data_IF_082346565821
#
_entry.id   IF_082346565821
#
_cell.length_a   1.000
_cell.length_b   1.000
_cell.length_c   1.000
_cell.angle_alpha   90.00
_cell.angle_beta   90.00
_cell.angle_gamma   90.00
#
_symmetry.space_group_name_H-M   'P 1'
#
loop_
_entity.id
_entity.type
_entity.pdbx_description
1 polymer ?
#
# COMPACT_ATOMS: atom_id res chain seq x y z
N UNK A 1 20.28 -5.45 35.58
CA UNK A 1 18.93 -6.03 35.42
C UNK A 1 19.18 -7.04 34.65
N UNK A 2 17.97 -8.60 34.78
CA UNK A 2 18.03 -9.09 33.49
C UNK A 2 17.25 -8.25 32.71
N UNK A 3 17.15 -8.77 31.09
CA UNK A 3 16.41 -8.45 30.25
C UNK A 3 14.56 -8.52 29.99
N UNK A 4 14.64 -9.45 30.94
CA UNK A 4 13.09 -9.49 31.51
C UNK A 4 12.38 -8.69 32.36
N UNK A 5 13.62 -8.31 32.99
CA UNK A 5 12.86 -6.90 34.36
C UNK A 5 13.04 -6.06 33.94
N UNK A 6 13.72 -5.46 32.90
CA UNK A 6 13.77 -4.50 32.04
C UNK A 6 12.36 -4.47 31.41
N UNK A 7 12.09 -5.62 30.57
CA UNK A 7 10.65 -5.36 29.99
C UNK A 7 9.56 -5.55 31.00
N UNK A 8 9.32 -5.90 32.14
CA UNK A 8 8.29 -5.62 32.97
C UNK A 8 7.99 -4.40 33.50
N UNK A 9 9.10 -3.47 33.76
CA UNK A 9 9.33 -1.86 34.05
C UNK A 9 8.93 -1.38 33.09
N UNK A 10 9.22 -1.32 31.54
CA UNK A 10 8.43 -0.63 30.63
C UNK A 10 6.95 -1.03 30.27
N UNK A 11 6.48 -2.31 30.67
CA UNK A 11 4.95 -2.40 30.50
C UNK A 11 4.60 -1.87 31.99
N UNK A 12 4.86 -1.84 33.02
CA UNK A 12 4.32 -1.00 33.88
C UNK A 12 4.40 0.48 34.02
N UNK A 13 5.27 0.80 32.99
CA UNK A 13 5.55 2.69 33.00
C UNK A 13 4.44 2.88 31.54
N UNK A 14 4.15 1.35 30.72
CA UNK A 14 3.26 2.02 29.59
C UNK A 14 1.89 1.68 29.96
N UNK A 15 1.40 0.77 31.01
CA UNK A 15 0.45 0.59 31.54
C UNK A 15 0.01 2.10 32.68
N UNK A 16 0.92 2.67 33.25
CA UNK A 16 0.85 3.85 34.03
C UNK A 16 0.30 4.69 33.15
N UNK A 17 0.71 4.99 32.55
CA UNK A 17 0.25 5.87 30.92
C UNK A 17 -0.90 5.78 30.28
N UNK A 18 -1.07 4.66 30.07
CA UNK A 18 -2.49 4.29 29.26
C UNK A 18 -3.50 3.78 29.79
N UNK A 19 -3.50 3.20 31.18
CA UNK A 19 -4.14 2.55 31.77
C UNK A 19 -4.00 1.07 31.62
N UNK A 20 -4.80 0.17 32.59
CA UNK A 20 -4.17 -1.01 32.89
C UNK A 20 -3.98 -2.22 31.47
N UNK A 21 -5.31 -2.02 30.90
CA UNK A 21 -5.43 -3.01 29.53
C UNK A 21 -4.61 -1.80 28.15
N UNK A 22 -3.56 -0.94 28.49
CA UNK A 22 -3.07 -0.32 27.62
C UNK A 22 -1.68 -0.96 26.75
N UNK A 23 -1.84 -1.42 27.68
CA UNK A 23 0.04 -2.50 27.23
C UNK A 23 -0.09 -3.78 27.43
N UNK A 24 1.13 -4.48 26.84
CA UNK A 24 1.21 -6.13 26.88
C UNK A 24 2.59 -6.60 26.52
N UNK A 25 2.97 -7.43 27.01
CA UNK A 25 4.26 -7.92 26.86
C UNK A 25 4.11 -10.05 26.64
N UNK A 26 2.83 -10.09 26.68
CA UNK A 26 2.31 -11.96 26.26
C UNK A 26 2.85 -11.94 25.44
N UNK A 27 3.14 -13.35 25.40
CA UNK A 27 4.08 -13.60 23.74
C UNK A 27 3.19 -14.43 23.03
N UNK A 28 1.74 -14.14 23.21
CA UNK A 28 0.80 -14.74 22.36
C UNK A 28 0.48 -13.30 21.44
N UNK A 29 0.34 -12.06 22.32
CA UNK A 29 0.02 -10.56 21.79
C UNK A 29 1.11 -10.32 20.93
N UNK A 30 2.38 -10.15 21.51
CA UNK A 30 3.98 -9.83 20.78
C UNK A 30 3.35 -10.52 19.39
N UNK A 31 3.33 -12.15 19.43
CA UNK A 31 3.51 -12.98 17.80
C UNK A 31 2.60 -12.70 17.10
N UNK A 32 1.34 -12.01 17.11
CA UNK A 32 0.36 -11.08 16.49
C UNK A 32 0.84 -10.41 16.07
N UNK A 33 1.63 -9.40 16.50
CA UNK A 33 1.63 -8.04 15.83
C UNK A 33 3.62 -8.08 15.25
N UNK A 34 4.04 -9.27 15.28
CA UNK A 34 5.48 -9.45 15.24
C UNK A 34 5.52 -9.43 13.62
N UNK A 35 4.74 -9.32 12.74
CA UNK A 35 4.26 -8.96 11.63
C UNK A 35 3.73 -8.51 10.34
N UNK A 36 3.46 -7.44 9.51
CA UNK A 36 2.33 -6.98 8.62
C UNK A 36 2.09 -8.54 8.14
N UNK A 37 1.28 -8.08 6.83
CA UNK A 37 0.26 -9.06 5.95
C UNK A 37 1.64 -9.87 4.73
N UNK A 38 2.95 -8.83 4.59
CA UNK A 38 4.33 -9.71 3.91
C UNK A 38 4.80 -10.59 4.34
N UNK A 39 5.96 -11.03 4.19
CA UNK A 39 6.57 -11.92 4.21
C UNK A 39 7.92 -12.06 5.35
N UNK A 40 8.13 -10.56 6.01
CA UNK A 40 8.96 -10.23 7.07
C UNK A 40 8.28 -10.74 8.46
N UNK A 41 9.21 -11.03 9.20
CA UNK A 41 8.93 -11.40 10.66
C UNK A 41 9.94 -10.83 11.57
N UNK A 42 9.56 -9.78 12.67
CA UNK A 42 10.46 -9.25 13.60
C UNK A 42 10.17 -9.62 15.26
N UNK A 43 10.32 -8.78 16.09
CA UNK A 43 10.33 -8.99 17.74
C UNK A 43 9.90 -7.62 18.33
N UNK A 44 8.97 -7.75 19.08
CA UNK A 44 8.71 -6.83 19.80
C UNK A 44 8.89 -7.04 21.38
N UNK A 45 9.23 -5.95 22.17
CA UNK A 45 9.17 -6.03 23.70
C UNK A 45 8.52 -5.60 24.41
N UNK A 46 7.16 -5.27 23.65
CA UNK A 46 6.16 -4.14 24.21
C UNK A 46 5.05 -3.86 23.02
N UNK A 47 3.35 -4.66 23.40
CA UNK A 47 2.59 -3.82 22.64
C UNK A 47 1.55 -2.49 23.19
N UNK A 48 1.63 -1.91 23.33
CA UNK A 48 0.60 -0.60 23.37
C UNK A 48 -0.81 0.01 22.07
N UNK A 49 -1.83 0.49 22.95
CA UNK A 49 -2.89 0.65 22.39
C UNK A 49 -3.39 2.27 23.00
N UNK A 50 -2.77 3.06 22.45
CA UNK A 50 -3.42 4.52 23.33
C UNK A 50 -4.70 5.01 22.12
N UNK A 51 -5.36 5.94 22.42
CA UNK A 51 -6.68 6.16 22.64
C UNK A 51 -6.60 7.31 22.56
N UNK A 52 -5.51 8.18 22.19
CA UNK A 52 -5.50 9.47 22.40
C UNK A 52 -4.37 9.63 21.40
N UNK A 53 -4.03 11.22 20.97
CA UNK A 53 -2.79 11.85 20.57
C UNK A 53 -1.30 11.96 21.84
N UNK A 54 -2.59 12.54 23.17
CA UNK A 54 -1.73 12.29 24.22
C UNK A 54 -1.01 10.73 25.17
N UNK A 55 -1.59 10.24 24.73
CA UNK A 55 -1.63 8.53 24.78
C UNK A 55 -0.17 8.16 23.72
N UNK A 56 -0.30 8.30 22.85
CA UNK A 56 0.70 7.85 22.05
C UNK A 56 2.00 9.09 22.15
N UNK A 57 1.58 10.14 22.86
CA UNK A 57 3.34 11.08 22.91
C UNK A 57 3.46 10.42 23.91
N UNK A 58 2.33 9.85 25.15
CA UNK A 58 3.23 9.50 26.78
C UNK A 58 3.82 7.97 26.02
N UNK A 59 2.92 7.08 25.30
CA UNK A 59 4.05 5.62 24.66
C UNK A 59 5.59 5.87 23.98
N UNK A 60 5.31 6.93 23.03
CA UNK A 60 6.68 7.20 22.84
C UNK A 60 7.57 7.83 23.80
N UNK A 61 7.14 8.99 24.64
CA UNK A 61 8.40 9.26 25.76
C UNK A 61 9.04 8.20 26.76
N UNK A 62 7.80 7.40 26.77
CA UNK A 62 7.51 5.78 28.01
C UNK A 62 8.97 5.28 26.81
N UNK A 63 8.79 4.56 26.00
CA UNK A 63 9.84 3.95 24.60
C UNK A 63 11.20 4.47 25.23
N UNK A 64 11.30 5.46 24.88
CA UNK A 64 12.86 6.14 24.57
C UNK A 64 13.32 6.34 25.83
N UNK A 65 12.73 6.57 27.20
CA UNK A 65 12.95 6.62 28.44
C UNK A 65 13.75 5.27 28.91
N UNK A 66 13.04 4.05 28.38
CA UNK A 66 13.31 2.89 27.95
C UNK A 66 14.85 2.06 27.44
N UNK A 67 15.12 3.60 26.63
CA UNK A 67 15.78 3.22 24.97
C UNK A 67 16.17 2.29 24.28
N UNK A 68 14.38 2.34 24.38
CA UNK A 68 13.66 1.70 22.72
C UNK A 68 13.36 2.07 21.88
N UNK A 69 13.37 1.70 20.52
CA UNK A 69 12.68 2.60 19.57
C UNK A 69 11.29 1.76 19.17
N UNK A 70 10.51 2.57 18.58
CA UNK A 70 8.79 1.70 18.58
C UNK A 70 8.58 2.36 16.61
N UNK A 71 7.60 1.09 16.80
CA UNK A 71 7.00 0.91 15.48
C UNK A 71 5.29 1.65 15.78
N UNK A 72 5.14 2.85 15.04
CA UNK A 72 3.42 2.75 14.41
C UNK A 72 2.70 1.66 13.56
N UNK A 73 1.95 1.49 14.28
CA UNK A 73 0.95 0.72 13.61
C UNK A 73 -0.66 0.63 13.65
N UNK A 74 -1.31 0.77 12.36
CA UNK A 74 -2.53 0.47 12.14
C UNK A 74 -3.26 -1.09 11.99
N UNK A 75 -3.79 -1.55 11.18
CA UNK A 75 -4.19 -2.81 10.62
C UNK A 75 -3.05 -3.74 10.51
N UNK A 76 -1.96 -3.51 10.16
CA UNK A 76 -0.79 -4.31 9.53
C UNK A 76 -1.27 -5.00 8.30
N UNK A 77 -1.99 -3.96 7.43
CA UNK A 77 -2.30 -4.96 6.19
C UNK A 77 -1.25 -4.33 5.12
N UNK A 78 -0.03 -3.83 5.57
CA UNK A 78 1.06 -3.43 4.83
C UNK A 78 1.85 -4.47 4.22
N UNK A 79 2.47 -4.84 2.73
CA UNK A 79 2.81 -5.94 2.18
C UNK A 79 4.62 -6.26 2.02
N UNK A 80 5.12 -4.49 2.06
CA UNK A 80 6.74 -4.47 2.05
C UNK A 80 7.36 -4.31 3.85
N UNK A 81 6.55 -5.38 5.04
CA UNK A 81 7.33 -5.27 5.95
C UNK A 81 7.42 -4.12 6.95
N UNK A 82 6.96 -2.43 6.24
CA UNK A 82 6.77 -1.63 7.10
C UNK A 82 6.53 -1.47 8.73
N UNK A 83 5.06 -2.24 9.34
CA UNK A 83 5.08 -2.32 10.07
C UNK A 83 5.21 -3.45 10.79
N UNK A 84 6.30 -4.47 10.46
CA UNK A 84 7.41 -5.45 10.82
C UNK A 84 8.14 -4.70 11.87
N UNK A 85 8.18 -5.11 13.22
CA UNK A 85 9.06 -4.78 14.62
C UNK A 85 10.92 -5.13 14.33
N UNK A 86 11.76 -4.40 13.99
CA UNK A 86 13.27 -4.81 14.10
C UNK A 86 13.79 -3.83 15.24
N UNK A 87 14.58 -3.93 16.07
CA UNK A 87 15.53 -3.75 16.86
C UNK A 87 14.80 -3.62 18.22
N UNK A 88 14.16 -4.57 18.78
CA UNK A 88 13.36 -5.10 20.02
C UNK A 88 12.83 -3.47 20.32
N UNK A 89 11.53 -3.37 19.54
CA UNK A 89 10.48 -2.32 19.59
C UNK A 89 9.84 -2.31 20.40
N UNK A 90 9.12 -1.00 20.86
CA UNK A 90 7.51 -0.67 21.08
C UNK A 90 6.71 -0.71 20.24
N UNK A 91 5.84 -1.76 19.89
CA UNK A 91 4.89 -1.48 18.70
C UNK A 91 3.28 -0.67 19.45
N UNK A 92 3.07 0.54 19.03
CA UNK A 92 2.16 1.32 18.76
C UNK A 92 1.06 1.30 18.45
N UNK A 93 -0.15 0.74 18.07
CA UNK A 93 -1.06 0.28 17.57
C UNK A 93 -2.35 1.51 17.65
N UNK A 94 -2.66 2.12 16.65
CA UNK A 94 -3.69 3.09 16.63
C UNK A 94 -4.81 3.04 16.61
N UNK A 95 -5.37 1.56 16.47
CA UNK A 95 -6.61 0.92 16.28
C UNK A 95 -7.33 1.26 16.78
N UNK A 96 -7.30 1.89 17.87
CA UNK A 96 -8.43 2.44 19.23
C UNK A 96 -9.04 3.71 19.13
N UNK A 97 -7.93 4.51 17.90
CA UNK A 97 -8.14 5.73 17.71
C UNK A 97 -9.21 5.91 16.16
N UNK A 98 -10.09 5.87 16.18
CA UNK A 98 -11.05 5.25 14.77
C UNK A 98 -11.99 6.21 14.84
N UNK A 99 -12.16 7.66 14.96
CA UNK A 99 -13.37 7.94 15.62
C UNK A 99 -13.10 9.16 14.06
N UNK A 100 -14.17 9.19 13.16
CA UNK A 100 -14.31 10.59 12.26
C UNK A 100 -14.87 11.61 13.49
N UNK A 101 -14.10 12.71 13.25
CA UNK A 101 -14.12 13.69 14.29
C UNK A 101 -14.66 15.42 14.04
N UNK A 102 -14.43 15.15 12.49
CA UNK A 102 -15.29 16.66 11.81
C UNK A 102 -15.66 16.12 10.45
N UNK A 103 -16.59 16.26 9.87
CA UNK A 103 -16.81 16.78 8.44
C UNK A 103 -17.67 18.17 8.23
N UNK A 104 -16.54 18.28 7.16
CA UNK A 104 -17.07 19.38 6.48
C UNK A 104 -17.87 19.52 4.95
N UNK A 105 -19.19 19.11 4.56
CA UNK A 105 -19.56 19.24 3.30
C UNK A 105 -19.32 19.77 2.29
N UNK A 106 -19.30 21.16 3.04
CA UNK A 106 -19.02 22.08 1.99
C UNK A 106 -17.80 22.62 1.33
N UNK A 107 -16.48 22.35 2.43
CA UNK A 107 -14.87 22.28 2.16
C UNK A 107 -14.97 20.97 1.68
N UNK A 108 -15.49 19.74 1.67
CA UNK A 108 -15.69 18.62 1.46
C UNK A 108 -13.98 18.59 1.66
N UNK A 109 -14.21 18.02 3.10
CA UNK A 109 -12.66 17.96 4.00
C UNK A 109 -13.72 17.13 5.32
N UNK A 110 -13.11 15.45 5.84
CA UNK A 110 -12.53 15.63 7.03
C UNK A 110 -11.81 15.13 7.47
N UNK A 111 -11.67 15.52 9.24
CA UNK A 111 -11.03 14.98 9.90
C UNK A 111 -11.38 14.09 10.94
N UNK A 112 -10.43 12.87 10.80
CA UNK A 112 -10.36 11.47 11.32
C UNK A 112 -8.81 11.17 12.19
N UNK A 113 -9.11 10.28 12.62
CA UNK A 113 -8.36 9.69 13.65
C UNK A 113 -7.35 8.76 13.01
N UNK A 114 -6.48 8.38 13.40
CA UNK A 114 -5.05 6.97 11.92
C UNK A 114 -6.28 5.98 12.14
N UNK A 115 -7.13 5.45 13.11
CA UNK A 115 -7.57 4.04 13.35
C UNK A 115 -8.72 3.68 12.54
N UNK A 116 -9.13 5.06 11.76
CA UNK A 116 -10.25 4.85 10.97
C UNK A 116 -10.23 3.87 9.92
N UNK A 117 -11.08 2.92 9.64
CA UNK A 117 -10.72 2.41 8.36
C UNK A 117 -11.61 2.87 7.26
N UNK A 118 -10.39 2.66 5.95
CA UNK A 118 -10.51 3.50 4.90
C UNK A 118 -12.25 3.22 4.67
N UNK A 119 -12.79 2.26 4.10
CA UNK A 119 -13.86 1.94 3.49
C UNK A 119 -14.89 2.69 4.55
N UNK A 120 -14.68 2.60 5.66
CA UNK A 120 -15.99 3.32 7.23
C UNK A 120 -16.05 4.61 6.82
N UNK A 121 -14.76 5.33 6.26
CA UNK A 121 -15.11 6.93 5.86
C UNK A 121 -15.71 7.16 4.98
N UNK A 122 -16.00 6.59 3.70
CA UNK A 122 -16.51 6.14 2.46
C UNK A 122 -17.88 6.09 3.04
N UNK A 123 -18.00 5.02 3.93
CA UNK A 123 -19.46 5.06 4.47
C UNK A 123 -19.77 6.17 5.23
N UNK A 124 -19.09 6.80 6.03
CA UNK A 124 -19.66 7.86 6.87
C UNK A 124 -19.88 8.78 6.26
N UNK A 125 -19.25 9.37 5.04
CA UNK A 125 -20.09 10.29 4.15
C UNK A 125 -20.72 10.25 3.11
N UNK A 126 -21.35 8.84 2.79
CA UNK A 126 -22.11 8.61 1.51
C UNK A 126 -23.58 9.12 1.25
N UNK A 127 -23.99 9.13 2.33
CA UNK A 127 -25.09 10.00 2.68
C UNK A 127 -25.11 11.60 1.99
N UNK A 128 -23.66 11.95 1.94
CA UNK A 128 -23.70 13.41 1.86
C UNK A 128 -23.29 13.68 0.21
N UNK A 129 -23.41 12.38 -0.66
CA UNK A 129 -22.88 12.21 -2.12
C UNK A 129 -20.98 12.41 -2.19
N UNK A 130 -20.47 12.00 -0.96
CA UNK A 130 -19.23 12.18 -1.19
C UNK A 130 -18.67 10.56 -0.85
N UNK A 131 -17.18 10.53 -1.62
CA UNK A 131 -16.27 9.21 -0.74
C UNK A 131 -14.76 9.64 -0.80
N UNK A 132 -14.01 9.05 -0.30
CA UNK A 132 -12.90 9.03 0.08
C UNK A 132 -11.97 8.38 -0.58
N UNK A 133 -11.25 8.72 -1.95
CA UNK A 133 -11.10 8.03 -3.46
C UNK A 133 -10.06 7.01 -3.26
N UNK A 134 -9.02 6.98 -2.50
CA UNK A 134 -8.00 6.28 -2.26
C UNK A 134 -8.21 5.34 -1.61
N UNK A 135 -8.49 3.72 -2.79
CA UNK A 135 -9.03 2.80 -2.56
C UNK A 135 -8.26 1.45 -2.45
N UNK A 136 -7.47 1.34 -1.69
CA UNK A 136 -6.71 0.37 -1.37
C UNK A 136 -7.56 -1.10 -1.28
N UNK A 137 -6.59 -2.29 -2.43
CA UNK A 137 -7.69 -3.32 -2.41
C UNK A 137 -7.94 -4.10 -0.74
N UNK A 138 -7.29 -3.28 0.17
CA UNK A 138 -7.05 -3.82 1.68
C UNK A 138 -8.43 -2.67 1.78
N UNK A 139 -9.03 -2.25 1.77
CA UNK A 139 -9.99 -0.74 1.67
C UNK A 139 -10.91 -1.01 3.19
N UNK A 140 -11.38 -2.17 3.34
CA UNK A 140 -11.81 -3.36 4.29
C UNK A 140 -11.13 -3.22 5.89
N UNK A 141 -10.30 -3.24 5.32
CA UNK A 141 -9.23 -3.35 6.65
C UNK A 141 -8.26 -2.51 7.28
N UNK A 142 -7.65 -1.93 5.82
CA UNK A 142 -6.36 -1.03 6.10
C UNK A 142 -7.16 0.48 7.41
N UNK A 143 -6.14 0.95 7.45
CA UNK A 143 -6.35 2.25 8.35
C UNK A 143 -5.93 3.69 7.56
N UNK A 144 -6.50 4.72 8.22
CA UNK A 144 -6.19 5.89 7.15
C UNK A 144 -4.86 6.43 7.46
N UNK A 145 -4.73 5.83 8.76
CA UNK A 145 -2.97 6.17 9.12
C UNK A 145 -1.78 5.40 8.58
N UNK A 146 -2.81 4.09 8.36
CA UNK A 146 -1.74 3.44 7.69
C UNK A 146 -1.42 3.62 6.20
N UNK A 147 -3.10 4.19 5.20
CA UNK A 147 -2.64 4.90 4.02
C UNK A 147 -1.46 5.75 4.03
N UNK A 148 -1.72 7.15 4.93
CA UNK A 148 -0.54 8.04 5.02
C UNK A 148 0.43 7.36 5.28
N UNK A 149 0.79 6.10 5.96
CA UNK A 149 1.91 5.65 6.44
C UNK A 149 3.08 5.27 4.89
N UNK A 150 2.11 4.72 3.84
CA UNK A 150 2.86 3.99 2.86
C UNK A 150 2.26 4.91 1.94
N UNK A 151 1.64 5.68 1.76
CA UNK A 151 1.13 6.64 0.44
C UNK A 151 0.21 5.87 -0.48
N UNK A 152 -0.45 5.10 0.27
CA UNK A 152 -1.88 3.71 -0.11
C UNK A 152 -2.08 4.58 -1.48
N UNK A 153 -2.11 3.21 -2.29
CA UNK A 153 -2.94 3.66 -3.88
C UNK A 153 -4.16 2.59 -4.11
N UNK A 154 -4.71 2.60 -4.89
CA UNK A 154 -5.63 1.60 -5.45
C UNK A 154 -5.88 1.62 -6.78
N UNK A 155 -7.35 1.20 -7.47
CA UNK A 155 -7.48 0.64 -8.70
C UNK A 155 -8.11 1.92 -9.12
N UNK A 156 -8.45 2.93 -8.30
CA UNK A 156 -8.98 4.50 -8.87
C UNK A 156 -7.81 5.73 -8.79
N UNK A 157 -6.66 5.38 -8.35
CA UNK A 157 -5.50 6.34 -8.33
C UNK A 157 -5.07 6.98 -9.70
N UNK A 158 -5.00 5.98 -11.09
CA UNK A 158 -5.20 6.91 -12.66
C UNK A 158 -5.79 7.76 -12.61
N UNK A 159 -6.86 7.86 -12.41
CA UNK A 159 -7.76 9.30 -12.40
C UNK A 159 -7.76 10.35 -11.06
N UNK A 160 -7.68 9.77 -9.71
CA UNK A 160 -7.87 10.51 -8.36
C UNK A 160 -6.28 10.90 -7.94
N UNK A 161 -5.60 10.19 -7.67
CA UNK A 161 -4.22 10.02 -7.48
C UNK A 161 -4.24 9.14 -6.29
N UNK A 162 -3.26 8.90 -5.22
CA UNK A 162 -2.76 8.04 -4.21
C UNK A 162 -2.96 8.97 -3.33
N UNK A 163 -2.94 8.56 -2.14
CA UNK A 163 -3.36 9.26 -0.38
C UNK A 163 -2.69 10.70 -0.44
N UNK A 164 -1.12 10.55 -0.77
CA UNK A 164 -0.94 12.10 -1.12
C UNK A 164 -1.61 13.19 -1.54
N UNK A 165 -2.13 12.75 -2.79
CA UNK A 165 -3.17 13.68 -3.55
C UNK A 165 -4.39 14.02 -2.00
N UNK A 166 -4.87 13.21 -1.55
CA UNK A 166 -6.35 13.88 -0.70
C UNK A 166 -5.89 14.13 1.02
N UNK A 167 -4.73 14.10 1.44
CA UNK A 167 -4.26 14.08 2.87
C UNK A 167 -3.82 15.69 2.79
N UNK A 168 -4.86 16.55 3.61
CA UNK A 168 -4.49 17.92 3.53
C UNK A 168 -3.48 18.55 4.62
N UNK A 169 -3.85 17.90 5.81
CA UNK A 169 -3.02 18.06 7.22
C UNK A 169 -2.93 17.17 8.09
N UNK A 170 -1.40 16.84 9.13
CA UNK A 170 -1.71 15.85 9.81
C UNK A 170 -0.92 16.20 10.98
N UNK A 171 -1.70 16.29 12.26
CA UNK A 171 -1.64 16.14 13.48
C UNK A 171 -0.39 15.04 13.79
N UNK A 172 0.66 14.65 14.10
CA UNK A 172 1.34 14.24 14.44
C UNK A 172 2.47 14.11 15.79
N UNK A 173 2.70 13.01 16.30
CA UNK A 173 4.12 12.62 17.33
C UNK A 173 5.49 12.12 16.91
N UNK A 174 5.89 13.21 16.49
CA UNK A 174 7.40 13.08 16.61
C UNK A 174 8.04 12.49 17.78
N UNK A 175 9.80 11.88 17.00
CA UNK A 175 10.00 10.93 17.68
C UNK A 175 10.82 11.04 19.03
N UNK A 176 10.66 12.63 19.11
CA UNK A 176 10.64 13.08 20.76
C UNK A 176 9.76 12.93 21.81
N UNK A 177 8.53 12.63 21.27
CA UNK A 177 6.75 12.65 21.94
C UNK A 177 6.45 13.93 22.12
N UNK A 178 6.89 15.18 21.09
CA UNK A 178 6.24 16.44 21.12
C UNK A 178 5.43 16.48 19.96
N UNK A 179 4.03 17.16 20.05
CA UNK A 179 3.15 17.19 19.00
C UNK A 179 3.72 17.88 17.88
N UNK A 180 3.30 17.82 16.24
CA UNK A 180 3.20 18.53 15.15
C UNK A 180 2.44 18.82 14.51
N UNK A 181 2.63 19.68 13.93
CA UNK A 181 1.38 20.34 12.78
C UNK A 181 1.96 19.90 11.32
N UNK A 182 1.52 19.30 10.19
CA UNK A 182 1.94 19.25 9.15
C UNK A 182 0.86 19.25 8.19
N UNK A 183 1.72 20.60 7.21
CA UNK A 183 0.11 20.84 6.13
C UNK A 183 -0.67 21.94 6.91
N UNK A 184 -1.81 21.80 6.17
CA UNK A 184 -3.12 22.57 6.36
C UNK A 184 -4.56 22.78 5.61
N UNK A 185 -5.65 23.28 5.90
CA UNK A 185 -6.60 22.79 4.94
C UNK A 185 -6.48 23.93 3.80
N UNK A 186 -5.43 24.75 3.85
CA UNK A 186 -5.30 25.78 2.52
C UNK A 186 -4.73 24.98 1.37
N UNK A 187 -5.12 25.42 -0.02
CA UNK A 187 -4.12 24.07 -1.10
C UNK A 187 -3.00 24.51 -1.25
N UNK A 188 -2.58 25.73 -0.58
CA UNK A 188 -1.04 26.13 -0.43
C UNK A 188 -0.70 26.71 0.32
N UNK A 189 0.32 25.78 1.33
CA UNK A 189 0.99 26.40 2.70
C UNK A 189 2.28 26.76 2.72
N UNK A 190 2.54 28.00 3.08
CA UNK A 190 3.78 28.55 2.96
C UNK A 190 4.63 27.55 3.37
N UNK A 191 6.27 27.58 3.00
CA UNK A 191 7.46 27.28 3.38
C UNK A 191 7.53 25.72 2.73
N UNK A 192 8.28 24.63 3.31
CA UNK A 192 8.16 23.35 2.83
C UNK A 192 7.04 22.39 2.78
N UNK A 193 7.19 21.82 2.43
CA UNK A 193 5.67 20.76 2.34
C UNK A 193 6.03 19.84 3.03
N UNK A 194 6.36 20.10 4.54
CA UNK A 194 6.36 18.78 5.83
C UNK A 194 5.56 17.73 5.53
N UNK A 195 4.46 17.92 5.35
CA UNK A 195 3.02 17.18 4.87
C UNK A 195 3.80 16.47 3.69
N UNK A 196 4.26 16.51 2.79
CA UNK A 196 4.05 15.57 1.86
C UNK A 196 5.75 14.70 2.16
N UNK A 197 6.78 15.25 2.51
CA UNK A 197 7.81 14.69 3.17
C UNK A 197 7.18 13.38 4.56
N UNK A 198 6.07 13.41 4.75
CA UNK A 198 5.74 12.98 6.26
C UNK A 198 4.52 11.48 5.30
N UNK A 199 3.70 12.00 4.39
CA UNK A 199 3.22 11.33 3.76
C UNK A 199 3.69 10.15 2.88
N UNK A 200 4.01 8.69 3.23
CA UNK A 200 4.70 7.58 2.47
C UNK A 200 6.34 7.83 3.67
N UNK A 201 5.96 8.26 4.24
CA UNK A 201 7.37 8.18 5.37
C UNK A 201 7.54 6.65 6.34
N UNK A 202 6.73 5.70 5.88
CA UNK A 202 6.01 4.76 6.42
C UNK A 202 6.86 4.24 8.46
N UNK A 203 6.63 5.23 8.83
CA UNK A 203 6.22 5.98 10.24
C UNK A 203 8.09 6.10 10.82
N UNK A 204 8.53 6.07 9.85
CA UNK A 204 10.23 6.50 10.01
C UNK A 204 10.46 7.89 10.83
N UNK A 205 9.65 9.12 10.57
CA UNK A 205 9.36 10.33 10.94
C UNK A 205 8.03 10.75 12.31
N UNK A 206 7.55 9.89 12.73
CA UNK A 206 6.54 10.23 13.67
C UNK A 206 5.40 8.83 13.42
N UNK A 207 4.34 9.60 14.25
CA UNK A 207 3.33 8.72 14.00
C UNK A 207 1.93 9.69 14.00
N UNK A 208 0.79 9.64 12.73
CA UNK A 208 0.10 10.47 12.76
C UNK A 208 -0.93 10.08 13.76
N UNK A 209 -1.62 11.12 14.69
CA UNK A 209 -2.82 11.36 15.04
C UNK A 209 -3.91 11.61 15.26
N UNK A 210 -4.00 12.70 13.98
CA UNK A 210 -5.03 12.89 13.63
C UNK A 210 -4.64 13.44 12.18
N UNK A 211 -5.78 13.44 10.97
CA UNK A 211 -5.67 13.48 9.66
C UNK A 211 -6.64 14.45 8.85
N UNK A 212 -6.28 15.06 8.52
CA UNK A 212 -7.09 15.65 7.87
C UNK A 212 -7.64 15.35 5.91
N UNK A 213 -8.43 14.81 5.40
CA UNK A 213 -8.48 14.01 4.50
C UNK A 213 -9.59 15.03 3.05
N UNK A 214 -9.42 15.01 2.31
CA UNK A 214 -10.08 15.53 1.19
C UNK A 214 -10.89 14.63 0.70
N UNK A 215 -12.32 14.69 0.65
CA UNK A 215 -13.66 14.20 0.62
C UNK A 215 -14.07 14.80 -0.99
N UNK A 216 -14.26 13.73 -1.94
CA UNK A 216 -14.44 13.16 -3.59
C UNK A 216 -16.12 13.31 -4.14
N UNK A 217 -16.68 14.05 -4.54
CA UNK A 217 -18.03 14.16 -4.84
C UNK A 217 -18.49 12.50 -5.79
N UNK A 218 -19.37 11.94 -5.50
CA UNK A 218 -19.80 10.61 -6.25
C UNK A 218 -20.21 11.30 -7.78
N UNK A 219 -19.46 10.40 -8.47
CA UNK A 219 -19.60 10.73 -10.26
C UNK A 219 -20.90 10.72 -10.37
N UNK A 220 -21.66 11.96 -10.96
CA UNK A 220 -23.49 11.40 -11.57
C UNK A 220 -23.60 9.80 -12.42
N UNK A 221 -22.23 9.65 -13.11
CA UNK A 221 -22.73 8.51 -13.92
C UNK A 221 -21.15 7.64 -13.47
N UNK A 222 -21.45 6.31 -14.16
CA UNK A 222 -20.35 5.58 -14.00
C UNK A 222 -20.63 4.07 -14.80
N UNK A 223 -19.64 3.84 -15.41
CA UNK A 223 -19.88 2.63 -16.70
C UNK A 223 -18.71 1.74 -16.54
N UNK A 224 -18.94 0.69 -16.35
CA UNK A 224 -17.76 -0.65 -16.03
C UNK A 224 -17.69 -1.11 -17.50
N UNK A 225 -16.75 -1.81 -17.96
CA UNK A 225 -16.31 -2.65 -19.42
C UNK A 225 -15.33 -4.00 -19.04
N UNK A 226 -15.91 -4.84 -19.42
CA UNK A 226 -14.90 -5.93 -19.36
C UNK A 226 -14.50 -6.33 -20.73
N UNK A 227 -13.41 -6.07 -21.20
CA UNK A 227 -12.70 -6.75 -22.32
C UNK A 227 -11.71 -7.49 -22.75
N UNK A 228 -12.33 -8.67 -23.26
CA UNK A 228 -11.03 -9.99 -23.59
C UNK A 228 -10.50 -9.62 -24.66
N UNK A 229 -9.10 -10.36 -24.41
CA UNK A 229 -8.09 -10.45 -25.67
C UNK A 229 -7.35 -11.63 -25.63
N UNK A 230 -7.02 -12.23 -27.05
CA UNK A 230 -5.82 -13.51 -27.14
C UNK A 230 -4.43 -13.28 -26.49
N UNK A 231 -4.32 -12.27 -26.66
CA UNK A 231 -2.42 -11.91 -25.98
C UNK A 231 -2.40 -10.71 -24.79
N UNK A 232 -1.47 -10.64 -24.11
CA UNK A 232 -1.32 -9.56 -23.17
C UNK A 232 -0.85 -8.43 -24.00
N UNK A 233 -0.16 -8.85 -25.14
CA UNK A 233 0.29 -7.69 -25.67
C UNK A 233 -0.81 -6.86 -26.33
N UNK A 234 -1.89 -7.34 -26.92
CA UNK A 234 -2.81 -6.66 -27.20
C UNK A 234 -3.97 -5.64 -26.32
N UNK A 235 -3.99 -6.35 -24.80
CA UNK A 235 -4.46 -5.93 -23.78
C UNK A 235 -3.59 -4.53 -23.21
N UNK A 236 -1.92 -4.70 -23.10
CA UNK A 236 -1.29 -3.65 -23.09
C UNK A 236 -1.25 -2.61 -23.69
N UNK A 237 -1.47 -2.78 -25.05
CA UNK A 237 -1.50 -1.96 -26.32
C UNK A 237 -2.63 -1.16 -25.83
N UNK A 238 -3.74 -1.66 -26.22
CA UNK A 238 -5.36 -1.16 -25.49
C UNK A 238 -5.21 0.07 -24.85
N UNK A 239 -4.15 -0.48 -23.60
CA UNK A 239 -4.14 0.67 -22.30
C UNK A 239 -3.41 1.98 -22.31
N UNK A 240 -2.27 1.64 -23.29
CA UNK A 240 -1.05 2.67 -24.01
C UNK A 240 -2.46 3.54 -24.65
N UNK A 241 -3.03 3.15 -25.87
CA UNK A 241 -4.01 3.03 -27.23
C UNK A 241 -4.86 4.13 -26.14
N UNK A 242 -5.46 3.85 -24.82
CA UNK A 242 -6.82 4.46 -23.94
C UNK A 242 -6.22 6.07 -23.75
N UNK A 243 -4.82 5.94 -23.14
CA UNK A 243 -4.31 6.94 -22.22
C UNK A 243 -3.93 7.96 -23.78
N UNK A 244 -3.21 7.47 -24.98
CA UNK A 244 -2.43 8.29 -25.96
C UNK A 244 -3.80 8.85 -26.50
N UNK A 245 -5.34 8.35 -26.53
CA UNK A 245 -6.54 8.79 -27.42
C UNK A 245 -6.98 10.07 -26.42
N UNK A 246 -6.49 10.07 -25.24
CA UNK A 246 -7.24 11.27 -24.51
C UNK A 246 -8.29 10.86 -23.71
N UNK A 247 -8.39 9.73 -23.41
CA UNK A 247 -9.01 9.15 -21.96
C UNK A 247 -8.65 8.51 -20.87
N UNK A 248 -8.57 9.61 -20.34
CA UNK A 248 -8.28 9.12 -18.42
C UNK A 248 -9.54 8.08 -17.85
N UNK A 249 -9.69 6.62 -17.98
CA UNK A 249 -10.46 6.18 -17.18
C UNK A 249 -10.32 6.61 -16.02
N UNK A 250 -11.73 6.20 -14.72
CA UNK A 250 -11.43 6.07 -13.65
C UNK A 250 -10.55 5.03 -12.49
N UNK A 251 -10.68 3.24 -13.55
CA UNK A 251 -9.61 2.18 -13.35
C UNK A 251 -9.50 1.85 -14.38
N UNK A 252 -8.27 1.46 -15.02
CA UNK A 252 -8.05 0.40 -15.96
C UNK A 252 -7.31 -1.00 -15.11
N UNK A 253 -7.87 -2.01 -15.22
CA UNK A 253 -7.14 -2.67 -14.60
C UNK A 253 -7.01 -4.11 -15.59
N UNK A 254 -5.88 -4.98 -15.02
CA UNK A 254 -5.66 -6.15 -16.15
C UNK A 254 -5.18 -7.48 -15.36
N UNK A 255 -5.75 -8.30 -15.66
CA UNK A 255 -5.32 -10.03 -14.84
C UNK A 255 -5.62 -10.89 -16.23
N UNK A 256 -4.21 -11.60 -16.18
CA UNK A 256 -3.81 -12.10 -16.88
C UNK A 256 -4.60 -13.88 -16.64
N UNK A 257 -4.51 -14.73 -17.92
CA UNK A 257 -4.68 -15.73 -17.86
C UNK A 257 -5.31 -17.01 -16.69
N UNK A 258 -3.94 -16.99 -15.94
CA UNK A 258 -4.47 -17.86 -14.68
C UNK A 258 -4.77 -17.07 -13.59
N UNK A 259 -4.76 -15.75 -13.13
CA UNK A 259 -5.67 -15.11 -12.18
C UNK A 259 -7.19 -14.89 -13.04
N UNK A 260 -7.58 -15.00 -14.39
CA UNK A 260 -8.60 -14.84 -14.58
C UNK A 260 -9.53 -16.03 -14.10
N UNK A 261 -8.98 -17.21 -14.73
CA UNK A 261 -9.38 -18.27 -14.50
C UNK A 261 -9.98 -18.65 -12.77
N UNK A 262 -9.22 -18.31 -11.77
CA UNK A 262 -8.60 -18.48 -10.54
C UNK A 262 -9.51 -17.47 -9.80
N UNK A 263 -10.22 -16.08 -10.46
CA UNK A 263 -11.30 -15.60 -10.04
C UNK A 263 -12.54 -15.82 -10.25
N UNK A 264 -12.60 -16.48 -11.87
CA UNK A 264 -13.53 -16.52 -12.10
C UNK A 264 -14.38 -18.55 -11.26
N UNK A 265 -13.16 -18.76 -10.89
CA UNK A 265 -14.02 -20.36 -10.21
C UNK A 265 -14.04 -19.84 -9.15
N UNK A 266 -13.59 -18.31 -8.41
CA UNK A 266 -13.80 -18.68 -7.32
C UNK A 266 -15.18 -17.26 -6.50
N UNK A 267 -15.36 -16.71 -7.76
CA UNK A 267 -16.13 -15.67 -7.62
C UNK A 267 -17.61 -16.16 -8.49
N UNK A 268 -17.66 -16.91 -9.77
CA UNK A 268 -18.25 -16.55 -11.17
C UNK A 268 -19.15 -15.35 -11.43
N UNK A 269 -18.09 -14.39 -11.95
CA UNK A 269 -18.73 -13.09 -12.04
C UNK A 269 -18.54 -13.25 -13.75
N UNK A 270 -18.24 -13.84 -14.46
CA UNK A 270 -18.72 -14.08 -16.11
C UNK A 270 -17.72 -13.82 -16.98
N UNK A 271 -16.54 -13.64 -15.97
CA UNK A 271 -15.01 -13.56 -16.90
C UNK A 271 -14.90 -14.59 -18.18
N UNK A 272 -14.34 -14.17 -19.04
CA UNK A 272 -14.15 -15.44 -20.09
C UNK A 272 -12.36 -16.02 -19.85
N UNK A 273 -12.66 -17.23 -19.57
CA UNK A 273 -11.81 -18.44 -19.73
C UNK A 273 -10.90 -19.05 -20.16
N UNK A 274 -10.98 -18.40 -21.63
CA UNK A 274 -10.23 -18.55 -22.58
C UNK A 274 -9.43 -17.72 -23.27
N UNK A 275 -9.35 -16.45 -22.25
CA UNK A 275 -8.94 -14.89 -22.83
C UNK A 275 -7.37 -15.02 -22.16
N UNK A 276 -6.60 -14.85 -23.11
CA UNK A 276 -5.16 -14.63 -22.24
C UNK A 276 -4.82 -13.47 -21.24
N UNK A 277 -5.55 -12.46 -21.86
CA UNK A 277 -5.56 -11.32 -20.49
C UNK A 277 -7.37 -10.76 -21.21
N UNK A 278 -7.28 -9.75 -19.58
CA UNK A 278 -8.71 -8.90 -19.81
C UNK A 278 -8.01 -7.81 -19.20
N UNK A 279 -8.97 -7.03 -19.43
CA UNK A 279 -9.14 -5.47 -19.10
C UNK A 279 -10.58 -5.39 -17.99
N UNK A 280 -10.56 -5.13 -16.76
CA UNK A 280 -11.70 -4.06 -16.48
C UNK A 280 -11.43 -2.62 -16.24
N UNK A 281 -12.53 -1.96 -17.10
CA UNK A 281 -12.41 -0.23 -17.56
C UNK A 281 -13.13 0.16 -17.00
N UNK A 282 -13.07 1.33 -16.36
CA UNK A 282 -14.11 1.85 -15.13
C UNK A 282 -14.13 3.62 -15.75
N UNK A 283 -15.19 4.22 -16.06
CA UNK A 283 -14.82 5.24 -16.63
C UNK A 283 -16.28 6.02 -15.54
N UNK A 284 -15.94 7.50 -15.41
CA UNK A 284 -16.92 8.11 -14.80
C UNK A 284 -17.16 9.85 -15.01
N UNK A 285 -18.19 10.05 -14.66
CA UNK A 285 -18.42 11.63 -15.29
C UNK A 285 -19.79 12.36 -15.16
N UNK A 286 -20.07 13.10 -15.89
CA UNK A 286 -21.23 13.43 -16.99
C UNK A 286 -21.67 12.58 -17.63
N UNK A 287 -23.28 12.00 -17.67
CA UNK A 287 -23.72 11.16 -18.42
C UNK A 287 -23.25 11.10 -20.17
N UNK A 288 -23.27 11.80 -20.67
CA UNK A 288 -23.45 12.31 -21.97
C UNK A 288 -21.51 12.10 -22.38
N UNK A 289 -20.94 12.13 -21.24
CA UNK A 289 -18.94 12.11 -21.50
C UNK A 289 -18.78 10.97 -21.25
N UNK A 290 -19.43 10.02 -20.09
CA UNK A 290 -19.12 8.87 -19.99
C UNK A 290 -19.53 7.87 -20.93
N UNK A 291 -20.89 7.99 -21.55
CA UNK A 291 -21.12 7.19 -23.04
C UNK A 291 -20.07 7.43 -24.05
N UNK A 292 -19.89 8.65 -24.28
CA UNK A 292 -18.80 8.51 -25.31
C UNK A 292 -17.12 8.50 -24.87
N UNK A 293 -16.90 7.80 -24.09
CA UNK A 293 -15.36 7.32 -23.41
C UNK A 293 -15.64 6.19 -23.57
N UNK A 294 -17.27 5.53 -23.47
CA UNK A 294 -17.06 4.36 -23.44
C UNK A 294 -16.81 3.58 -25.09
N UNK A 295 -17.53 4.69 -25.90
CA UNK A 295 -16.87 4.26 -27.20
C UNK A 295 -15.83 4.09 -27.55
N UNK A 296 -15.34 5.51 -27.45
CA UNK A 296 -13.69 5.23 -27.67
C UNK A 296 -13.11 4.29 -27.37
N UNK A 297 -13.27 3.74 -26.38
CA UNK A 297 -12.31 2.63 -25.42
C UNK A 297 -12.98 1.55 -25.92
N UNK A 298 -14.12 1.04 -26.61
CA UNK A 298 -14.19 0.08 -27.40
C UNK A 298 -13.79 -0.22 -28.94
N UNK A 299 -13.61 1.42 -29.30
CA UNK A 299 -13.28 1.43 -30.73
C UNK A 299 -11.76 1.40 -30.93
N UNK A 300 -10.76 1.48 -29.78
CA UNK A 300 -9.51 1.63 -29.43
C UNK A 300 -9.36 0.03 -28.88
N UNK A 301 -10.11 -0.48 -28.30
CA UNK A 301 -9.96 -2.31 -27.16
C UNK A 301 -9.83 -3.16 -28.92
N UNK A 302 -10.94 -2.98 -29.88
CA UNK A 302 -11.42 -3.43 -31.29
C UNK A 302 -10.32 -3.28 -32.11
N UNK A 303 -9.58 -2.15 -32.14
CA UNK A 303 -8.52 -2.35 -33.19
C UNK A 303 -7.11 -2.30 -32.70
N UNK A 304 -7.06 -2.74 -31.06
CA UNK A 304 -5.78 -3.72 -30.65
C UNK A 304 -6.45 -4.52 -30.39
N UNK A 305 -6.73 -5.44 -31.05
CA UNK A 305 -7.61 -6.80 -31.21
C UNK A 305 -8.29 -7.61 -30.05
N UNK A 306 -9.21 -6.92 -29.33
CA UNK A 306 -10.00 -7.52 -28.59
C UNK A 306 -11.26 -8.40 -29.03
N UNK A 307 -11.31 -9.13 -28.33
CA UNK A 307 -11.98 -10.41 -28.81
C UNK A 307 -13.50 -10.22 -28.46
N UNK A 308 -13.44 -9.77 -27.62
CA UNK A 308 -14.88 -9.06 -26.64
C UNK A 308 -14.90 -7.51 -26.32
N UNK A 309 -15.98 -7.04 -25.82
CA UNK A 309 -15.70 -5.56 -25.62
C UNK A 309 -17.46 -5.95 -24.41
N UNK A 310 -17.45 -5.95 -23.33
CA UNK A 310 -18.92 -6.02 -22.51
C UNK A 310 -18.82 -4.88 -21.85
N UNK A 311 -20.36 -4.25 -21.95
CA UNK A 311 -20.49 -2.87 -20.92
C UNK A 311 -21.21 -3.66 -19.90
N UNK A 312 -20.94 -3.66 -18.42
CA UNK A 312 -21.94 -3.78 -17.63
C UNK A 312 -23.33 -3.27 -17.43
N UNK A 313 -24.29 -4.22 -17.83
CA UNK A 313 -25.99 -4.06 -17.45
C UNK A 313 -26.27 -3.24 -16.74
N UNK A 314 -25.72 -3.22 -15.46
CA UNK A 314 -26.43 -2.60 -14.29
C UNK A 314 -25.43 -2.49 -13.32
N UNK A 315 -25.56 -2.25 -12.23
CA UNK A 315 -25.14 -1.86 -10.82
C UNK A 315 -24.79 -3.21 -10.46
N UNK A 316 -25.70 -3.85 -10.53
CA UNK A 316 -25.33 -5.47 -9.70
C UNK A 316 -23.87 -6.11 -10.86
N UNK A 317 -23.86 -6.15 -11.98
CA UNK A 317 -23.32 -6.63 -12.60
C UNK A 317 -21.61 -5.89 -12.51
N UNK A 318 -21.86 -4.40 -12.27
CA UNK A 318 -20.73 -3.76 -11.99
C UNK A 318 -20.23 -4.45 -10.89
N UNK A 319 -20.84 -4.58 -9.83
CA UNK A 319 -20.64 -4.89 -8.53
C UNK A 319 -19.81 -6.15 -8.13
N UNK A 320 -20.12 -6.73 -9.12
CA UNK A 320 -19.96 -8.45 -9.19
C UNK A 320 -18.46 -8.27 -10.07
N UNK A 321 -18.21 -7.40 -11.09
CA UNK A 321 -17.08 -7.61 -11.82
C UNK A 321 -15.99 -7.11 -11.02
N UNK A 322 -16.28 -5.64 -10.24
CA UNK A 322 -15.12 -5.51 -9.02
C UNK A 322 -14.75 -6.48 -7.84
N UNK A 323 -15.97 -7.27 -7.61
CA UNK A 323 -15.98 -8.33 -6.59
C UNK A 323 -14.65 -8.91 -6.96
N UNK A 324 -15.40 -9.93 -8.25
CA UNK A 324 -13.89 -10.52 -8.95
C UNK A 324 -12.16 -9.93 -8.76
N UNK A 325 -12.16 -8.57 -9.26
CA UNK A 325 -11.26 -8.41 -9.27
C UNK A 325 -10.58 -7.98 -8.06
N UNK A 326 -11.21 -7.16 -6.86
CA UNK A 326 -11.20 -7.61 -5.15
C UNK A 326 -10.88 -8.62 -4.99
N UNK A 327 -11.05 -10.05 -5.11
CA UNK A 327 -10.98 -11.18 -4.89
C UNK A 327 -9.63 -11.80 -5.27
N UNK A 328 -9.01 -11.20 -6.31
CA UNK A 328 -8.33 -12.21 -6.85
C UNK A 328 -6.93 -12.87 -5.64
N UNK A 329 -6.61 -11.96 -4.84
CA UNK A 329 -5.54 -12.67 -3.55
C UNK A 329 -6.61 -13.65 -3.06
N UNK A 330 -7.78 -13.61 -2.44
CA UNK A 330 -8.27 -14.90 -1.84
C UNK A 330 -8.46 -15.98 -3.13
N UNK A 331 -8.72 -15.95 -4.22
CA UNK A 331 -8.34 -16.80 -5.23
C UNK A 331 -7.22 -17.61 -5.47
N UNK A 332 -6.39 -17.15 -5.17
CA UNK A 332 -5.18 -17.75 -5.20
C UNK A 332 -4.24 -18.40 -4.12
N UNK A 333 -4.98 -18.36 -3.20
CA UNK A 333 -4.72 -19.29 -2.13
C UNK A 333 -5.57 -20.89 -2.25
N UNK A 334 -6.12 -21.19 -3.15
CA UNK A 334 -6.33 -22.07 -3.97
C UNK A 334 -5.25 -22.69 -4.89
N UNK A 335 -4.84 -22.32 -5.11
CA UNK A 335 -3.21 -22.20 -6.09
C UNK A 335 -2.33 -23.10 -6.03
N UNK A 336 -1.75 -22.19 -4.55
CA UNK A 336 -0.60 -22.35 -3.87
C UNK A 336 -1.21 -21.83 -2.21
N UNK A 337 -0.25 -22.16 -1.80
CA UNK A 337 -0.42 -22.01 -0.05
C UNK A 337 0.47 -20.38 -0.01
N UNK A 338 0.81 -20.13 -0.42
CA UNK A 338 1.73 -19.07 -0.22
C UNK A 338 1.99 -18.49 -1.64
N UNK A 339 2.50 -17.09 -1.59
CA UNK A 339 2.71 -15.91 -2.80
C UNK A 339 3.56 -15.06 -2.37
N UNK A 340 4.52 -14.84 -3.17
CA UNK A 340 4.74 -13.20 -3.08
C UNK A 340 5.09 -12.58 -4.15
N UNK A 341 4.38 -11.63 -3.35
CA UNK A 341 3.98 -9.73 -4.23
C UNK A 341 4.49 -8.68 -4.45
N UNK A 342 5.11 -8.10 -5.95
CA UNK A 342 6.04 -7.54 -6.01
C UNK A 342 4.63 -6.06 -6.35
N UNK A 343 5.52 -4.99 -6.18
CA UNK A 343 4.96 -3.56 -6.29
C UNK A 343 6.34 -2.76 -7.41
N UNK A 344 5.32 -2.64 -8.66
CA UNK A 344 6.48 -1.25 -9.26
C UNK A 344 5.97 -1.09 -10.40
N UNK A 345 6.46 0.41 -10.45
CA UNK A 345 5.74 1.03 -11.49
C UNK A 345 6.65 1.11 -12.64
N UNK A 346 6.30 0.49 -14.12
CA UNK A 346 6.73 0.95 -14.73
C UNK A 346 6.35 2.07 -16.13
N UNK A 347 6.65 3.04 -16.53
CA UNK A 347 6.43 3.21 -18.04
C UNK A 347 5.29 2.77 -18.97
N UNK A 348 4.44 3.48 -19.25
CA UNK A 348 3.23 2.34 -19.81
C UNK A 348 3.81 1.74 -20.87
N UNK A 349 4.12 2.60 -21.89
CA UNK A 349 5.01 1.96 -23.16
C UNK A 349 5.97 1.28 -23.32
N UNK A 350 6.31 0.78 -21.69
CA UNK A 350 7.03 -0.08 -21.68
C UNK A 350 6.37 -1.60 -20.87
N UNK A 351 5.05 -1.70 -20.65
CA UNK A 351 4.03 -2.72 -20.15
C UNK A 351 4.30 -4.22 -20.90
N UNK A 352 4.41 -4.02 -22.39
CA UNK A 352 4.41 -5.31 -22.69
C UNK A 352 5.80 -6.06 -22.93
N UNK A 353 6.77 -5.04 -23.01
CA UNK A 353 8.21 -5.65 -23.04
C UNK A 353 8.61 -6.06 -21.52
N UNK A 354 8.30 -5.46 -20.77
CA UNK A 354 8.43 -5.53 -19.02
C UNK A 354 7.52 -6.97 -18.60
N UNK A 355 6.52 -7.07 -19.27
CA UNK A 355 5.09 -8.36 -18.50
C UNK A 355 6.15 -9.57 -18.93
N UNK A 356 6.58 -9.45 -20.50
CA UNK A 356 6.93 -10.82 -20.95
C UNK A 356 8.36 -10.96 -20.71
N UNK A 357 9.40 -10.49 -20.06
CA UNK A 357 10.50 -10.41 -19.46
C UNK A 357 10.19 -11.01 -17.58
N UNK A 358 9.23 -10.52 -17.23
CA UNK A 358 8.55 -11.34 -15.62
C UNK A 358 7.70 -12.90 -15.96
N UNK A 359 7.78 -12.69 -17.21
CA UNK A 359 7.04 -14.68 -17.49
C UNK A 359 8.94 -15.16 -17.73
N UNK A 360 9.58 -14.37 -18.63
CA UNK A 360 11.10 -15.44 -18.75
C UNK A 360 11.39 -15.82 -17.65
N UNK A 361 11.58 -14.52 -16.87
CA UNK A 361 12.21 -14.94 -15.01
C UNK A 361 11.82 -16.02 -14.56
N UNK A 362 10.25 -15.61 -14.53
CA UNK A 362 9.56 -16.89 -13.59
C UNK A 362 9.78 -17.84 -14.23
N UNK A 363 9.87 -18.43 -15.66
CA UNK A 363 10.31 -19.61 -16.15
C UNK A 363 11.54 -20.30 -15.86
N UNK A 364 12.46 -19.43 -16.27
CA UNK A 364 13.77 -19.52 -15.84
C UNK A 364 14.31 -20.01 -14.30
N UNK A 365 13.70 -19.42 -13.38
CA UNK A 365 13.69 -19.65 -11.95
C UNK A 365 12.73 -21.31 -11.59
N UNK A 366 11.93 -21.82 -12.93
CA UNK A 366 10.96 -22.86 -12.35
C UNK A 366 9.62 -22.08 -11.36
N UNK A 367 9.31 -20.85 -11.26
CA UNK A 367 8.20 -20.60 -10.60
C UNK A 367 6.92 -20.13 -11.35
N UNK A 368 5.72 -20.29 -10.40
CA UNK A 368 4.56 -19.69 -11.38
C UNK A 368 4.46 -18.37 -10.94
N UNK A 369 4.10 -17.53 -12.01
CA UNK A 369 3.99 -15.79 -11.62
C UNK A 369 2.19 -16.05 -12.30
N UNK A 370 1.60 -15.34 -12.32
CA UNK A 370 0.68 -14.19 -12.08
C UNK A 370 0.01 -12.83 -12.14
N UNK A 371 -0.44 -12.27 -12.90
CA UNK A 371 -0.57 -10.72 -12.99
C UNK A 371 -1.75 -10.21 -12.96
N UNK A 372 -2.30 -9.78 -11.95
CA UNK A 372 -3.48 -8.58 -11.95
C UNK A 372 -3.44 -7.21 -10.75
N UNK A 373 -2.98 -6.01 -11.91
CA UNK A 373 -2.24 -4.70 -11.64
C UNK A 373 -3.32 -3.51 -12.16
N UNK A 374 -3.10 -2.73 -11.98
CA UNK A 374 -3.13 -1.61 -12.37
C UNK A 374 -2.26 -1.08 -13.31
N UNK A 375 -3.00 -1.51 -14.28
CA UNK A 375 -2.63 -0.90 -15.81
C UNK A 375 -2.23 0.16 -16.58
N UNK A 376 -3.45 1.13 -15.89
CA UNK A 376 -3.59 2.52 -16.09
C UNK A 376 -2.28 3.43 -16.00
N UNK A 377 -1.49 2.93 -14.54
CA UNK A 377 -0.97 4.10 -14.12
C UNK A 377 0.53 3.08 -14.53
N UNK A 378 0.58 1.76 -14.48
CA UNK A 378 1.47 1.14 -15.02
C UNK A 378 2.38 0.54 -13.61
N UNK A 379 1.44 0.52 -12.72
CA UNK A 379 1.28 -0.17 -11.28
C UNK A 379 1.45 -1.97 -11.34
N UNK A 380 2.60 -2.80 -11.95
CA UNK A 380 2.95 -4.11 -11.70
C UNK A 380 2.60 -4.59 -10.39
N UNK A 381 1.58 -5.57 -10.13
CA UNK A 381 1.56 -6.77 -9.58
C UNK A 381 1.73 -8.07 -9.72
N UNK A 382 3.44 -8.26 -9.89
CA UNK A 382 3.14 -9.67 -10.26
C UNK A 382 3.50 -10.33 -9.41
N UNK A 383 2.60 -11.81 -9.13
CA UNK A 383 2.61 -12.62 -7.86
C UNK A 383 3.14 -13.93 -7.99
N UNK A 384 4.59 -14.37 -7.46
CA UNK A 384 5.07 -15.45 -7.89
C UNK A 384 4.55 -16.43 -6.65
N UNK A 385 3.67 -17.91 -7.04
CA UNK A 385 3.00 -18.61 -6.30
C UNK A 385 3.52 -19.46 -5.79
N UNK A 386 3.61 -20.44 -4.60
CA UNK A 386 4.84 -21.31 -4.08
C UNK A 386 4.20 -22.51 -2.81
N UNK A 387 4.99 -23.31 -2.40
CA UNK A 387 4.85 -23.80 -1.24
C UNK A 387 6.25 -23.44 -0.86
N UNK A 388 6.11 -22.72 0.33
CA UNK A 388 6.94 -22.22 1.53
C UNK A 388 7.36 -23.84 1.79
N UNK A 389 7.12 -24.98 2.58
CA UNK A 389 7.71 -26.37 2.61
C UNK A 389 8.51 -26.83 1.35
N UNK A 390 8.81 -26.65 0.23
CA UNK A 390 9.65 -26.89 -0.61
C UNK A 390 10.72 -26.51 -0.29
N UNK A 391 12.21 -27.48 -0.27
CA UNK A 391 13.62 -26.73 0.20
C UNK A 391 14.14 -26.27 -0.71
N UNK A 392 14.66 -24.77 -0.74
CA UNK A 392 15.08 -23.82 -1.36
C UNK A 392 14.29 -23.27 -2.57
N UNK A 393 12.80 -23.33 -2.13
CA UNK A 393 12.18 -22.16 -2.78
C UNK A 393 11.84 -20.86 -2.79
N UNK A 394 12.56 -20.79 -1.71
CA UNK A 394 12.32 -18.83 -1.06
C UNK A 394 13.14 -18.45 -1.81
N UNK A 395 15.12 -19.08 -1.46
CA UNK A 395 15.59 -18.43 -1.90
C UNK A 395 15.69 -18.29 -3.84
N UNK A 396 15.19 -19.43 -4.70
CA UNK A 396 14.51 -18.66 -6.25
C UNK A 396 13.41 -17.67 -5.92
N UNK A 397 12.66 -17.61 -5.11
CA UNK A 397 11.52 -16.85 -5.34
C UNK A 397 12.04 -15.61 -4.93
N UNK A 398 12.81 -14.98 -4.23
CA UNK A 398 13.61 -14.11 -4.16
C UNK A 398 14.66 -13.37 -5.25
N UNK A 399 15.40 -14.54 -5.36
CA UNK A 399 16.10 -14.19 -6.60
C UNK A 399 15.32 -13.66 -7.85
N UNK A 400 13.94 -14.40 -8.10
CA UNK A 400 13.23 -13.94 -9.37
C UNK A 400 12.60 -12.80 -8.91
N UNK A 401 12.19 -12.28 -8.04
CA UNK A 401 11.61 -11.02 -7.14
C UNK A 401 12.51 -9.77 -7.24
N UNK A 402 13.92 -9.84 -7.08
CA UNK A 402 15.03 -9.04 -7.49
C UNK A 402 15.50 -8.83 -8.69
N UNK A 403 15.24 -10.04 -9.62
CA UNK A 403 15.60 -9.74 -11.19
C UNK A 403 14.25 -9.13 -11.81
N UNK A 404 12.45 -9.44 -11.28
CA UNK A 404 11.77 -8.53 -11.96
C UNK A 404 12.37 -7.16 -11.29
N UNK A 405 12.58 -6.82 -10.42
CA UNK A 405 12.11 -5.31 -9.66
C UNK A 405 13.31 -4.81 -11.06
N UNK A 406 14.93 -5.15 -10.52
CA UNK A 406 15.81 -4.68 -11.27
C UNK A 406 15.07 -4.39 -12.93
N UNK A 407 14.92 -5.34 -13.38
CA UNK A 407 14.19 -4.96 -14.12
C UNK A 407 13.06 -4.56 -15.24
N UNK A 408 12.45 -3.89 -13.86
CA UNK A 408 11.51 -2.74 -13.82
C UNK A 408 11.92 -1.09 -13.61
N UNK A 409 13.09 -1.12 -12.97
CA UNK A 409 14.01 -0.14 -13.14
C UNK A 409 14.58 0.35 -14.34
N UNK A 410 15.42 -0.89 -14.76
CA UNK A 410 15.90 -0.93 -16.23
C UNK A 410 15.17 -0.45 -17.28
N UNK A 411 13.86 -0.47 -17.48
CA UNK A 411 12.52 -0.05 -18.14
C UNK A 411 12.35 1.39 -17.82
N UNK A 412 13.00 2.25 -16.96
CA UNK A 412 12.65 3.43 -16.29
C UNK A 412 11.59 3.47 -15.59
N UNK A 413 11.19 2.44 -14.66
CA UNK A 413 10.30 2.20 -13.55
C UNK A 413 10.83 2.46 -11.72
N UNK A 414 10.13 2.59 -11.29
CA UNK A 414 9.99 2.68 -9.82
C UNK A 414 10.06 1.05 -9.12
N UNK A 415 10.82 1.14 -7.97
CA UNK A 415 10.46 0.12 -7.06
C UNK A 415 9.66 0.06 -6.33
N UNK A 416 8.52 0.67 -5.87
CA UNK A 416 7.15 0.68 -5.54
C UNK A 416 6.26 1.98 -6.33
N UNK A 417 4.59 1.67 -5.88
CA UNK A 417 3.93 1.98 -7.04
C UNK A 417 3.12 2.97 -5.39
N UNK A 418 2.82 1.69 -4.50
CA UNK A 418 1.87 1.70 -3.42
C UNK A 418 1.79 1.14 -1.79
N UNK A 419 3.02 0.22 -2.15
CA UNK A 419 2.86 -0.79 -0.75
C UNK A 419 4.44 -0.35 0.06
N UNK A 420 5.29 0.95 -0.56
CA UNK A 420 5.94 1.33 -0.02
C UNK A 420 7.62 0.40 -0.33
N UNK A 421 8.81 0.87 0.47
CA UNK A 421 9.94 0.27 0.60
C UNK A 421 10.06 -0.48 1.93
N UNK A 422 10.02 -0.39 2.83
CA UNK A 422 9.91 -1.23 3.80
C UNK A 422 10.54 -1.98 4.44
N UNK A 423 11.61 -3.20 4.35
CA UNK A 423 12.09 -4.01 4.67
C UNK A 423 12.45 -4.49 3.42
N UNK A 424 11.92 -5.13 2.81
CA UNK A 424 11.89 -5.85 1.40
C UNK A 424 12.93 -5.10 0.43
N UNK A 425 12.12 -3.79 0.15
CA UNK A 425 13.08 -3.41 -0.74
C UNK A 425 14.07 -2.16 -0.74
N UNK A 426 14.17 -1.96 0.70
CA UNK A 426 15.39 -0.92 1.25
C UNK A 426 16.71 -1.16 0.39
N UNK A 427 17.71 -2.55 0.41
CA UNK A 427 18.49 -2.43 -0.11
C UNK A 427 18.47 -3.01 -1.38
N UNK A 428 17.27 -2.53 -2.22
CA UNK A 428 17.28 -2.78 -4.12
C UNK A 428 17.50 -0.68 -3.96
N UNK A 429 17.20 0.59 -3.27
CA UNK A 429 16.94 1.68 -3.44
C UNK A 429 18.18 2.55 -3.87
N UNK A 430 19.45 1.55 -4.27
CA UNK A 430 20.73 2.51 -4.56
C UNK A 430 20.76 2.15 -5.60
N UNK A 431 20.08 0.53 -6.65
CA UNK A 431 19.75 0.87 -8.01
C UNK A 431 18.74 1.83 -8.58
N UNK A 432 18.15 3.13 -7.92
CA UNK A 432 17.34 4.11 -8.40
C UNK A 432 17.87 5.58 -7.92
N UNK A 433 18.59 5.47 -6.96
CA UNK A 433 19.47 6.41 -5.79
C UNK A 433 20.79 6.66 -5.83
N UNK A 434 21.28 7.35 -6.42
CA UNK A 434 22.89 7.51 -6.03
C UNK A 434 22.84 8.04 -4.64
N UNK A 435 24.13 7.55 -4.16
CA UNK A 435 24.87 8.01 -2.49
C UNK A 435 24.08 9.33 -2.28
N UNK A 436 24.40 10.52 -3.06
CA UNK A 436 24.21 11.74 -2.36
C UNK A 436 22.38 11.71 -2.28
N UNK A 437 21.90 11.18 -3.35
CA UNK A 437 20.12 11.16 -3.04
C UNK A 437 19.97 10.52 -2.09
N UNK A 438 20.35 9.24 -1.38
CA UNK A 438 20.22 8.69 0.09
C UNK A 438 20.38 9.48 1.15
N UNK A 439 21.77 9.60 1.12
CA UNK A 439 22.59 11.14 1.93
C UNK A 439 21.47 12.07 1.93
N UNK A 440 20.69 12.94 1.00
CA UNK A 440 19.60 13.54 1.45
C UNK A 440 18.46 13.13 2.35
N UNK A 441 18.20 12.31 1.53
CA UNK A 441 16.55 11.47 2.10
C UNK A 441 17.01 11.01 3.84
N UNK A 442 18.51 10.63 4.07
CA UNK A 442 19.08 10.35 5.23
C UNK A 442 19.11 11.80 6.32
N UNK A 443 19.26 12.44 5.94
CA UNK A 443 19.01 14.30 6.08
C UNK A 443 18.09 14.45 6.96
N UNK A 444 17.13 14.18 5.71
CA UNK A 444 15.43 14.47 6.22
C UNK A 444 14.59 13.39 6.95
N UNK A 445 15.37 12.50 7.10
CA UNK A 445 14.74 11.99 8.33
C UNK A 445 15.40 12.53 9.62
N UNK A 446 16.45 12.36 9.83
CA UNK A 446 17.47 13.17 10.90
C UNK A 446 16.76 14.34 11.36
N UNK A 447 16.22 15.17 10.74
CA UNK A 447 15.29 16.20 10.86
C UNK A 447 13.74 15.91 11.76
N UNK A 448 13.82 14.59 11.22
CA UNK A 448 12.08 14.31 12.01
C UNK A 448 12.58 13.59 13.54
N UNK A 449 13.82 12.40 13.20
CA UNK A 449 14.03 11.44 14.69
C UNK A 449 15.59 11.24 14.22
N UNK A 450 16.81 12.52 15.37
CA UNK A 450 17.65 12.67 14.92
C UNK A 450 18.50 10.76 15.66
N UNK A 451 17.78 10.47 16.64
CA UNK A 451 17.87 9.49 17.47
C UNK A 451 17.80 8.11 16.50
N UNK A 452 17.14 7.98 15.42
CA UNK A 452 16.73 6.81 14.41
C UNK A 452 16.04 5.77 15.52
N UNK A 453 14.86 6.49 16.11
CA UNK A 453 13.93 5.41 17.17
C UNK A 453 12.68 5.08 16.57
N UNK A 454 11.87 6.43 15.66
CA UNK A 454 11.03 5.76 14.87
C UNK A 454 11.34 4.68 13.80
N UNK A 455 10.58 3.88 13.94
CA UNK A 455 10.29 2.56 12.76
C UNK A 455 12.22 2.40 12.30
N UNK A 456 12.96 1.50 13.43
CA UNK A 456 14.26 1.76 12.59
C UNK A 456 14.70 0.68 11.22
N UNK A 457 15.26 0.81 10.88
CA UNK A 457 15.94 -0.05 9.82
C UNK A 457 14.83 -0.47 8.55
N UNK A 458 13.97 0.79 8.26
CA UNK A 458 13.11 0.70 6.96
C UNK A 458 13.43 1.97 6.18
N UNK A 459 13.03 1.79 4.91
CA UNK A 459 13.01 2.51 4.30
C UNK A 459 14.43 2.77 3.66
N UNK A 460 15.67 3.38 4.11
CA UNK A 460 17.02 3.46 3.61
C UNK A 460 17.61 2.54 3.62
N UNK A 461 18.75 1.84 3.02
CA UNK A 461 19.50 1.05 2.86
C UNK A 461 20.52 0.61 4.06
N UNK A 462 20.65 -0.26 4.33
CA UNK A 462 21.44 -0.89 5.64
C UNK A 462 22.84 -0.77 5.06
N UNK A 463 22.97 0.42 6.23
CA UNK A 463 24.71 0.99 6.03
C UNK A 463 24.47 2.47 5.47
N UNK A 464 23.52 2.82 5.49
CA UNK A 464 23.57 4.30 5.07
C UNK A 464 23.92 5.07 6.39
N UNK A 465 25.00 6.58 6.12
CA UNK A 465 25.70 6.97 7.25
C UNK A 465 24.53 7.66 8.33
N UNK A 466 23.52 7.34 8.44
CA UNK A 466 22.61 7.70 9.50
C UNK A 466 22.60 6.76 10.31
N UNK A 467 23.49 6.85 11.72
CA UNK A 467 23.36 5.91 12.88
C UNK A 467 22.75 4.52 13.14
N UNK A 468 22.35 3.91 11.68
CA UNK A 468 21.49 2.27 11.88
C UNK A 468 22.69 1.81 11.70
N UNK A 469 23.77 1.55 11.21
CA UNK A 469 25.10 0.50 11.84
C UNK A 469 24.76 -0.73 13.01
N UNK A 470 23.44 -0.80 13.73
CA UNK A 470 23.61 -1.80 14.08
C UNK A 470 23.43 -2.66 13.18
N UNK A 471 23.57 -4.21 12.89
CA UNK A 471 24.15 -5.34 13.12
C UNK A 471 22.58 -5.59 12.92
N UNK A 472 21.95 -6.09 11.86
CA UNK A 472 20.79 -7.03 11.56
C UNK A 472 21.01 -8.19 12.73
N UNK A 473 20.19 -8.24 13.89
CA UNK A 473 20.20 -9.26 14.06
C UNK A 473 20.47 -10.44 13.74
N UNK A 474 21.52 -11.53 14.46
CA UNK A 474 21.24 -12.76 13.58
C UNK A 474 19.81 -13.42 14.63
N UNK A 475 19.18 -14.07 12.70
CA UNK A 475 17.68 -14.52 12.79
C UNK A 475 17.03 -14.07 12.51
N UNK A 476 17.17 -12.49 11.88
CA UNK A 476 16.18 -11.86 10.70
C UNK A 476 16.46 -12.47 9.55
N UNK A 477 15.26 -13.54 9.36
CA UNK A 477 15.03 -14.17 8.14
C UNK A 477 14.74 -12.84 7.20
N UNK A 478 15.60 -12.34 6.50
CA UNK A 478 15.16 -11.16 4.48
C UNK A 478 14.50 -12.30 4.53
#
# INVERSE_FOLDING_TARGET
MSATRKNDLLVADLRDALGPDGASAEPLELALYGRDAGVSEGNAVAVCWPRSAAEVAAAVRVARRHGRPFVARGSGTGLAGGATPLGDPVVIVTTRMNRVLEIDPQARVAWVEPGVLNLDLTRAVSHLGLHYAPDPSSQQACTIGGNVATNAGGPHCLAAGGTSAHVLAVDAVLADGEPARLGGLAPDAPGYDLRGCFVGSEGTMGIATRIAVRLTPDPPAVATMLCAFDSIDAASSTVTGTIAGGVLPAALEMMDARITRAVEDFVGAGYPRDAEAVLLVEVDGLDGGVAAQVDAIREIALAHGAASVRVAADNAERALLWKGRKSAFGAIARIAPDYYLHDAVVPRTRLVEVLRRVYEIADAHALITMNVFHAGDGNLHPLIVFDRREPGVWERVYDAGNEILTTCIDAGGVLTGEHGVGIEKRDLMPLMFTEDDLDAQARLRDAFDPDGAANPLKVLPSGSRCGELQRVPEGTWI
#
